data_IF_129907338829
#
_entry.id   IF_129907338829
#
_cell.length_a   1.000
_cell.length_b   1.000
_cell.length_c   1.000
_cell.angle_alpha   90.00
_cell.angle_beta   90.00
_cell.angle_gamma   90.00
#
_symmetry.space_group_name_H-M   'P 1'
#
loop_
_entity.id
_entity.type
_entity.pdbx_description
1 polymer ?
#
# COMPACT_ATOMS: atom_id res chain seq x y z
N UNK A 1 -16.59 -9.73 -2.80
CA UNK A 1 -15.42 -10.11 -3.15
C UNK A 1 -14.31 -11.20 -2.90
N UNK A 2 -13.76 -12.03 -3.66
CA UNK A 2 -12.71 -12.86 -2.99
C UNK A 2 -11.53 -12.09 -2.44
N UNK A 3 -10.98 -12.98 -0.70
CA UNK A 3 -9.70 -11.69 -0.84
C UNK A 3 -8.33 -12.27 -1.71
N UNK A 4 -8.25 -11.19 -2.55
CA UNK A 4 -6.88 -11.71 -3.36
C UNK A 4 -5.90 -12.08 -2.40
N UNK A 5 -5.28 -13.06 -2.50
CA UNK A 5 -3.82 -13.71 -1.48
C UNK A 5 -2.62 -13.16 -2.70
N UNK A 6 -2.47 -11.94 -1.69
CA UNK A 6 -1.33 -11.14 -2.01
C UNK A 6 0.23 -11.67 -1.24
N UNK A 7 1.34 -11.79 -2.54
CA UNK A 7 2.18 -12.22 -1.75
C UNK A 7 2.80 -10.82 -0.95
N UNK A 8 3.77 -11.42 -0.32
CA UNK A 8 4.65 -10.38 0.73
C UNK A 8 5.41 -9.06 -0.04
N UNK A 9 5.79 -9.07 -1.30
CA UNK A 9 6.22 -8.48 -2.65
C UNK A 9 5.34 -7.65 -2.93
N UNK A 10 4.08 -7.90 -3.24
CA UNK A 10 2.72 -7.23 -3.70
C UNK A 10 2.07 -6.48 -2.74
N UNK A 11 2.60 -6.86 -1.42
CA UNK A 11 1.79 -6.12 -0.53
C UNK A 11 3.04 -4.80 0.06
N UNK A 12 4.36 -5.23 0.03
CA UNK A 12 5.49 -3.82 -0.22
C UNK A 12 4.89 -2.95 -1.29
N UNK A 13 5.19 -3.71 -2.75
CA UNK A 13 4.88 -2.76 -3.56
C UNK A 13 3.66 -1.85 -3.66
N UNK A 14 2.44 -2.39 -3.02
CA UNK A 14 1.34 -1.73 -2.77
C UNK A 14 1.38 -0.45 -1.64
N UNK A 15 2.29 -0.51 -0.77
CA UNK A 15 2.71 0.10 0.39
C UNK A 15 3.26 1.44 -0.27
N UNK A 16 4.32 1.14 -0.98
CA UNK A 16 5.37 2.04 -1.36
C UNK A 16 4.49 2.98 -2.46
N UNK A 17 3.61 2.17 -3.36
CA UNK A 17 2.85 3.15 -4.08
C UNK A 17 1.54 3.96 -3.36
N UNK A 18 1.33 3.73 -2.54
CA UNK A 18 0.26 4.25 -1.67
C UNK A 18 1.28 5.62 -0.68
N UNK A 19 2.27 5.78 -0.72
CA UNK A 19 3.20 6.60 -0.05
C UNK A 19 3.69 7.40 -1.00
N UNK A 20 3.89 6.80 -1.75
CA UNK A 20 4.67 7.81 -3.65
C UNK A 20 3.00 8.92 -3.68
N UNK A 21 2.01 7.92 -3.66
CA UNK A 21 0.49 8.61 -4.24
C UNK A 21 0.43 9.91 -3.22
N UNK A 22 0.60 9.33 -1.30
CA UNK A 22 0.12 9.98 -0.45
C UNK A 22 0.89 11.33 -0.81
N UNK A 23 2.19 11.41 -0.87
CA UNK A 23 3.33 12.04 -1.28
C UNK A 23 2.61 13.24 -2.16
N UNK A 24 2.59 12.72 -3.49
CA UNK A 24 2.20 13.39 -4.90
C UNK A 24 1.04 13.87 -4.50
N UNK A 25 -0.38 13.44 -3.44
CA UNK A 25 -1.54 13.59 -3.81
C UNK A 25 -1.75 14.47 -1.85
N UNK A 26 -2.31 16.01 -1.79
CA UNK A 26 -2.39 15.90 -0.31
C UNK A 26 -3.84 15.44 -0.12
N UNK A 27 -4.09 14.41 -0.37
CA UNK A 27 -5.68 13.66 -0.07
C UNK A 27 -5.56 12.19 0.09
N UNK A 28 -5.83 11.78 0.85
CA UNK A 28 -5.12 10.61 1.84
C UNK A 28 -5.87 9.49 1.55
N UNK A 29 -7.44 9.73 1.47
CA UNK A 29 -8.46 8.91 1.19
C UNK A 29 -8.75 8.80 -0.01
N UNK A 30 -8.59 10.14 -1.00
CA UNK A 30 -8.41 9.68 -2.42
C UNK A 30 -6.98 8.69 -3.21
N UNK A 31 -6.07 8.72 -2.19
CA UNK A 31 -5.07 8.14 -2.46
C UNK A 31 -5.55 6.65 -2.18
N UNK A 32 -6.07 6.06 -1.87
CA UNK A 32 -6.83 4.97 -1.01
C UNK A 32 -7.09 4.42 -2.37
N UNK A 33 -8.41 5.45 -2.64
CA UNK A 33 -9.29 4.48 -3.86
C UNK A 33 -8.22 4.14 -4.89
N UNK A 34 -7.51 4.72 -5.50
CA UNK A 34 -7.23 4.86 -6.48
C UNK A 34 -6.08 3.63 -6.13
N UNK A 35 -5.36 2.93 -4.94
CA UNK A 35 -4.41 2.04 -4.96
C UNK A 35 -6.07 0.89 -4.45
N UNK A 36 -6.77 0.86 -4.18
CA UNK A 36 -7.20 0.08 -4.24
C UNK A 36 -8.53 -0.44 -5.60
N UNK A 37 -8.47 0.25 -6.64
CA UNK A 37 -8.96 -0.04 -7.85
C UNK A 37 -7.91 -0.67 -8.49
N UNK A 38 -6.61 0.17 -8.51
CA UNK A 38 -5.48 -0.47 -9.16
C UNK A 38 -5.07 -2.03 -8.76
N UNK A 39 -5.17 -1.92 -7.92
CA UNK A 39 -4.45 -3.65 -7.36
C UNK A 39 -5.61 -4.05 -7.03
N UNK A 40 -6.99 -3.73 -7.52
CA UNK A 40 -8.44 -4.61 -7.18
C UNK A 40 -8.09 -5.00 -6.03
N UNK A 41 -8.03 -4.63 -4.81
CA UNK A 41 -8.18 -4.84 -3.10
C UNK A 41 -9.12 -4.59 -2.62
N UNK A 42 -9.96 -4.59 -0.99
CA UNK A 42 -10.19 -4.18 -0.34
C UNK A 42 -9.76 -3.42 0.69
N UNK A 43 -10.33 -2.23 1.20
CA UNK A 43 -10.17 -1.99 2.36
C UNK A 43 -9.44 -2.00 3.47
N UNK A 44 -10.37 -3.13 3.75
CA UNK A 44 -9.63 -4.25 4.70
C UNK A 44 -8.43 -4.82 4.44
N UNK A 45 -7.94 -4.81 3.14
CA UNK A 45 -6.76 -5.36 2.65
C UNK A 45 -5.89 -4.53 2.12
N UNK A 46 -6.08 -3.30 2.52
CA UNK A 46 -5.47 -1.67 1.71
C UNK A 46 -4.81 -1.78 3.68
N UNK A 47 -6.12 -1.61 4.77
CA UNK A 47 -5.54 -0.75 6.10
C UNK A 47 -4.40 -2.43 6.89
N UNK A 48 -4.38 -3.67 6.13
CA UNK A 48 -3.57 -4.84 6.78
C UNK A 48 -2.17 -4.33 6.35
N UNK A 49 -1.97 -4.00 5.10
CA UNK A 49 -0.99 -4.16 4.42
C UNK A 49 -0.56 -2.38 4.92
N UNK A 50 -1.27 -1.48 5.29
CA UNK A 50 -0.59 0.11 6.14
C UNK A 50 -0.33 -0.65 7.51
N UNK A 51 -0.81 -1.54 8.30
CA UNK A 51 -0.66 -2.01 9.44
C UNK A 51 1.28 -2.44 9.47
N UNK A 52 1.22 -3.47 8.43
CA UNK A 52 1.91 -4.48 8.35
C UNK A 52 3.42 -3.46 8.04
N UNK A 53 3.03 -2.40 6.83
CA UNK A 53 4.15 -1.60 6.36
C UNK A 53 4.69 -0.84 7.48
N UNK A 54 3.76 0.04 8.28
CA UNK A 54 4.32 0.68 9.50
C UNK A 54 5.15 -0.08 10.38
N UNK A 55 4.33 -1.11 11.17
CA UNK A 55 5.15 -2.18 12.41
C UNK A 55 6.38 -2.81 11.35
N UNK A 56 6.16 -2.66 10.04
CA UNK A 56 8.14 -3.34 9.11
C UNK A 56 9.05 -2.53 8.39
N UNK A 57 8.32 -1.35 9.21
CA UNK A 57 9.08 -0.38 8.40
C UNK A 57 9.39 -0.21 6.85
N UNK A 58 8.31 -0.55 6.26
CA UNK A 58 8.54 -0.02 4.72
C UNK A 58 8.03 0.91 4.20
N UNK A 59 8.60 1.21 2.93
CA UNK A 59 10.15 0.52 2.54
C UNK A 59 11.40 0.72 3.02
N UNK A 60 11.90 -0.47 3.53
CA UNK A 60 13.01 -0.05 4.19
C UNK A 60 13.65 0.94 3.27
N UNK A 61 14.39 2.12 4.77
CA UNK A 61 15.04 3.37 3.74
C UNK A 61 16.65 2.73 3.86
N UNK A 62 17.04 1.71 2.73
CA UNK A 62 18.09 1.15 2.77
C UNK A 62 18.28 0.56 1.67
N UNK A 63 16.86 1.19 0.54
CA UNK A 63 17.16 0.61 -0.93
C UNK A 63 17.16 1.57 -2.24
N UNK A 64 18.09 2.38 -1.74
CA UNK A 64 19.15 3.27 -2.65
C UNK A 64 20.55 3.40 -1.82
N UNK A 65 21.23 2.40 -2.71
CA UNK A 65 22.42 2.90 -3.32
C UNK A 65 22.95 1.94 -3.85
#
# INVERSE_FOLDING_TARGET
>A
MVAKRLTVAQRKEIFRELVEIQDSLQDVRKSRQIIMEKHRITDHQLRKIEDEGIRRQWPPLDQDN
#
